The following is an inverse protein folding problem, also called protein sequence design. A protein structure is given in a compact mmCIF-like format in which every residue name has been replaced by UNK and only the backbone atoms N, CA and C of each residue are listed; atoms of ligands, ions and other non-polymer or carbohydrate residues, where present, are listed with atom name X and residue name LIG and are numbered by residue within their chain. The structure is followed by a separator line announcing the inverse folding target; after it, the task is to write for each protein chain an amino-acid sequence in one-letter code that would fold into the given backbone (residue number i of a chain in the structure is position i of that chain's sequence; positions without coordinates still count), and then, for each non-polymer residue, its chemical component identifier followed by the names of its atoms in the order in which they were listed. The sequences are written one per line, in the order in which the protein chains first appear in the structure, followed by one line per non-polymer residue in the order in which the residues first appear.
data_IF_702716265763
#
_entry.id   IF_702716265763
#
_cell.length_a   1.000
_cell.length_b   1.000
_cell.length_c   1.000
_cell.angle_alpha   90.00
_cell.angle_beta   90.00
_cell.angle_gamma   90.00
#
_symmetry.space_group_name_H-M   'P 1'
#
loop_
_entity.id
_entity.type
_entity.pdbx_description
1 polymer ?
#
# COMPACT_ATOMS: atom_id res chain seq x y z
N UNK A 1 8.09 -17.04 -4.04
CA UNK A 1 7.33 -16.05 -3.99
C UNK A 1 6.21 -16.61 -2.32
N UNK A 2 5.93 -15.57 -1.07
CA UNK A 2 5.50 -15.64 -0.50
C UNK A 2 3.87 -15.19 -0.13
N UNK A 3 2.59 -15.65 -0.28
CA UNK A 3 1.22 -15.64 -0.15
C UNK A 3 1.10 -15.30 1.30
N UNK A 4 2.02 -14.57 2.23
CA UNK A 4 1.99 -14.67 3.76
C UNK A 4 1.71 -12.92 4.07
N UNK A 5 1.19 -12.88 4.75
CA UNK A 5 1.18 -11.44 6.49
C UNK A 5 2.03 -11.81 7.72
N UNK A 6 2.40 -10.69 7.91
CA UNK A 6 3.30 -10.29 9.00
C UNK A 6 3.97 -11.38 9.44
N UNK A 7 3.25 -12.11 10.44
CA UNK A 7 4.16 -13.10 11.42
C UNK A 7 4.35 -14.69 10.31
N UNK A 8 3.34 -14.63 10.02
CA UNK A 8 4.06 -16.18 8.85
C UNK A 8 4.85 -15.56 7.50
N UNK A 9 4.99 -14.28 7.54
CA UNK A 9 5.94 -13.92 6.64
C UNK A 9 7.49 -14.06 6.96
N UNK A 10 7.38 -13.39 8.78
CA UNK A 10 8.45 -13.49 9.73
C UNK A 10 8.88 -14.83 9.63
N UNK A 11 7.72 -15.56 10.40
CA UNK A 11 8.25 -17.15 10.54
C UNK A 11 9.04 -17.82 9.16
N UNK A 12 8.39 -17.67 8.04
CA UNK A 12 8.30 -18.03 7.16
C UNK A 12 10.00 -17.85 6.58
N UNK A 13 10.09 -16.33 6.68
CA UNK A 13 11.48 -16.08 5.95
C UNK A 13 12.77 -16.57 7.38
N UNK A 14 12.41 -16.68 8.36
CA UNK A 14 13.47 -16.91 9.23
C UNK A 14 13.77 -18.70 9.47
N UNK A 15 12.62 -19.21 8.58
CA UNK A 15 12.46 -20.85 8.76
C UNK A 15 13.67 -21.42 8.38
N UNK A 16 13.11 -20.54 6.56
CA UNK A 16 13.85 -21.13 5.24
C UNK A 16 15.16 -20.35 5.82
N UNK A 17 15.79 -19.71 6.33
CA UNK A 17 17.19 -19.15 6.77
C UNK A 17 17.91 -19.96 7.70
N UNK A 18 17.11 -20.75 8.48
CA UNK A 18 17.81 -21.77 9.49
C UNK A 18 17.89 -22.60 8.34
N UNK A 19 16.95 -23.36 8.19
CA UNK A 19 16.97 -24.53 7.08
C UNK A 19 18.17 -24.21 5.95
N UNK A 20 19.01 -23.54 6.22
CA UNK A 20 19.83 -23.23 5.05
C UNK A 20 19.93 -22.47 3.88
N UNK A 21 18.28 -22.52 3.57
CA UNK A 21 18.32 -22.07 1.71
C UNK A 21 18.42 -20.73 1.47
N UNK A 22 18.97 -20.65 0.81
CA UNK A 22 20.10 -19.17 0.15
C UNK A 22 19.67 -18.74 -1.53
N UNK A 23 18.10 -18.25 -0.96
CA UNK A 23 17.21 -18.21 -1.88
C UNK A 23 16.86 -16.79 -2.10
N UNK A 24 17.13 -15.71 -2.75
CA UNK A 24 15.56 -14.44 -2.35
C UNK A 24 14.37 -14.66 -2.70
N UNK A 25 13.68 -13.99 -1.39
CA UNK A 25 12.06 -14.09 -0.99
C UNK A 25 11.80 -12.63 -1.62
N UNK A 26 10.27 -13.40 -2.57
CA UNK A 26 9.64 -12.16 -2.06
C UNK A 26 8.47 -12.54 -1.74
N UNK A 27 7.56 -11.42 -1.03
CA UNK A 27 6.33 -11.50 -0.55
C UNK A 27 5.06 -10.35 -1.54
N UNK A 28 4.18 -11.04 -1.24
CA UNK A 28 3.25 -10.05 -2.00
C UNK A 28 2.64 -8.60 -1.33
N UNK A 29 2.57 -7.42 -2.08
CA UNK A 29 2.15 -6.32 -1.32
C UNK A 29 1.38 -6.55 0.23
N UNK A 30 0.45 -7.56 0.97
CA UNK A 30 -0.02 -8.33 1.61
C UNK A 30 1.19 -8.15 2.84
N UNK A 31 2.18 -8.09 2.40
CA UNK A 31 4.19 -8.44 3.60
C UNK A 31 4.69 -6.60 3.35
N UNK A 32 4.19 -6.25 2.43
CA UNK A 32 4.68 -4.77 2.51
C UNK A 32 3.92 -4.01 3.51
N UNK A 33 4.64 -4.10 5.14
CA UNK A 33 4.75 -3.51 6.19
C UNK A 33 5.96 -3.13 6.95
N UNK A 34 5.87 -1.94 7.31
CA UNK A 34 6.62 -1.86 8.75
C UNK A 34 6.81 -2.11 9.36
N UNK A 35 5.83 -3.39 10.04
CA UNK A 35 6.06 -4.38 10.88
C UNK A 35 6.84 -5.70 10.43
N UNK A 36 6.90 -6.03 9.27
CA UNK A 36 8.08 -7.22 8.51
C UNK A 36 9.22 -6.80 8.60
N UNK A 37 8.94 -5.48 8.29
CA UNK A 37 11.12 -5.12 8.99
C UNK A 37 11.32 -4.82 9.99
N UNK A 38 10.43 -4.10 10.51
CA UNK A 38 10.79 -4.14 12.21
C UNK A 38 10.58 -4.49 13.56
N UNK A 39 9.62 -5.61 13.50
CA UNK A 39 9.45 -6.99 14.45
C UNK A 39 10.22 -7.86 14.44
N UNK A 40 10.71 -7.84 12.89
CA UNK A 40 11.67 -8.83 12.90
C UNK A 40 13.25 -8.70 13.35
N UNK A 41 13.32 -7.46 13.11
CA UNK A 41 15.04 -7.21 14.66
C UNK A 41 15.93 -7.67 13.07
N UNK A 42 15.83 -7.55 11.93
CA UNK A 42 16.79 -7.33 11.03
C UNK A 42 16.87 -8.83 10.29
N UNK A 43 16.05 -9.80 11.10
CA UNK A 43 15.77 -11.30 10.54
C UNK A 43 15.24 -11.43 9.08
N UNK A 44 14.48 -10.28 8.53
CA UNK A 44 14.50 -10.60 7.11
C UNK A 44 15.05 -9.60 6.08
N UNK A 45 15.63 -9.01 6.13
CA UNK A 45 16.88 -7.85 5.70
C UNK A 45 17.09 -8.82 4.30
N UNK A 46 16.65 -8.21 3.23
CA UNK A 46 16.83 -8.93 1.95
C UNK A 46 16.00 -9.48 1.30
N UNK A 47 14.44 -9.79 2.29
CA UNK A 47 13.07 -9.93 2.07
C UNK A 47 12.79 -8.38 0.64
N UNK A 48 12.32 -9.40 -0.66
CA UNK A 48 11.48 -8.00 -1.31
C UNK A 48 10.10 -8.11 -1.11
N UNK A 49 9.28 -6.78 -1.81
CA UNK A 49 7.94 -7.10 -1.87
C UNK A 49 7.60 -6.43 -2.83
N UNK A 50 6.89 -6.27 -3.56
CA UNK A 50 5.88 -5.69 -4.61
C UNK A 50 4.74 -4.75 -3.83
N UNK A 51 4.77 -3.49 -3.88
CA UNK A 51 3.91 -2.70 -3.69
C UNK A 51 3.22 -1.54 -5.09
N UNK A 52 1.95 -0.84 -4.13
CA UNK A 52 0.83 -0.50 -4.96
C UNK A 52 1.00 1.31 -4.55
N UNK A 53 1.56 1.22 -3.20
CA UNK A 53 1.56 2.46 -2.31
C UNK A 53 3.15 2.45 -1.40
N UNK A 54 3.62 3.45 -1.54
CA UNK A 54 4.69 3.51 -1.05
C UNK A 54 5.02 3.45 0.29
N UNK A 55 5.56 3.08 1.39
CA UNK A 55 5.17 3.61 2.77
C UNK A 55 5.44 4.68 3.37
N UNK A 56 4.52 5.58 3.74
CA UNK A 56 4.95 6.43 4.51
C UNK A 56 5.54 6.99 5.40
N UNK A 57 6.86 6.94 5.14
CA UNK A 57 7.76 7.42 5.89
C UNK A 57 8.18 8.74 6.06
N UNK A 58 8.17 9.63 7.59
CA UNK A 58 7.76 10.89 7.43
C UNK A 58 8.85 11.70 6.86
N UNK A 59 10.27 10.89 7.05
CA UNK A 59 11.71 11.58 6.69
C UNK A 59 11.48 11.89 5.48
N UNK A 60 11.14 11.06 4.16
CA UNK A 60 10.62 10.96 2.98
C UNK A 60 9.43 11.59 2.39
N UNK A 61 8.51 11.86 3.19
CA UNK A 61 7.08 12.29 2.72
C UNK A 61 7.32 13.62 2.23
N UNK A 62 6.23 14.38 1.43
CA UNK A 62 5.77 15.32 0.98
C UNK A 62 5.30 16.10 1.75
N UNK A 63 5.28 17.51 1.68
CA UNK A 63 4.25 18.50 2.33
C UNK A 63 3.06 17.79 2.74
N UNK A 64 2.04 17.46 1.75
CA UNK A 64 0.45 16.78 1.82
C UNK A 64 0.68 15.87 2.61
N UNK A 65 1.47 14.77 2.68
CA UNK A 65 1.69 13.58 2.78
C UNK A 65 1.49 14.02 4.55
N UNK A 66 3.09 14.36 4.98
CA UNK A 66 3.40 15.70 6.60
C UNK A 66 1.87 15.33 7.06
N UNK A 67 0.93 16.77 6.33
CA UNK A 67 -0.29 17.33 7.11
C UNK A 67 -1.21 16.17 6.94
N UNK A 68 -1.15 15.22 6.18
CA UNK A 68 -2.28 14.20 6.62
C UNK A 68 -2.04 13.53 7.66
N UNK A 69 -1.02 13.17 7.57
CA UNK A 69 0.06 12.40 8.92
C UNK A 69 -0.99 12.83 10.15
N UNK A 70 -0.11 14.22 9.99
CA UNK A 70 -0.19 14.69 11.25
C UNK A 70 -1.91 15.15 12.09
N UNK A 71 -2.83 15.39 10.94
CA UNK A 71 -4.68 15.01 11.12
C UNK A 71 -4.39 13.91 11.52
N UNK A 72 -4.17 12.60 10.91
CA UNK A 72 -4.57 11.57 11.54
C UNK A 72 -3.80 11.01 12.41
N UNK A 73 -2.58 11.66 13.63
CA UNK A 73 -1.65 11.44 14.73
C UNK A 73 -3.09 12.79 16.07
N UNK A 74 -3.37 13.65 15.23
CA UNK A 74 -4.22 14.34 16.18
C UNK A 74 -5.97 13.74 16.56
N UNK A 75 -6.25 13.47 15.15
CA UNK A 75 -7.36 12.44 15.28
C UNK A 75 -7.53 10.83 15.86
N UNK A 76 -6.31 10.44 16.20
CA UNK A 76 -6.85 8.56 16.25
C UNK A 76 -5.48 8.60 17.96
N UNK A 77 -4.47 9.64 17.88
CA UNK A 77 -3.52 9.31 18.97
C UNK A 77 -2.63 8.16 18.64
N UNK A 78 -1.98 7.83 17.06
CA UNK A 78 -1.50 6.75 16.36
C UNK A 78 -0.69 7.75 15.00
N UNK A 79 0.57 6.55 14.91
CA UNK A 79 0.98 7.26 13.51
C UNK A 79 -0.13 6.75 12.68
N UNK A 80 0.24 7.28 11.59
CA UNK A 80 -0.37 6.59 10.25
C UNK A 80 0.37 5.27 9.58
N UNK A 81 -0.22 4.68 8.84
CA UNK A 81 0.76 3.74 8.41
C UNK A 81 0.33 3.37 7.09
N UNK A 82 0.91 2.32 6.81
CA UNK A 82 0.01 1.98 4.74
C UNK A 82 -1.09 1.46 4.87
N UNK A 83 -1.75 0.84 6.63
CA UNK A 83 -3.41 0.52 5.95
C UNK A 83 -3.55 1.51 6.29
N UNK A 84 -3.92 2.52 7.16
CA UNK A 84 -4.12 4.06 6.84
C UNK A 84 -4.19 4.53 5.17
N UNK A 85 -3.33 4.62 5.38
CA UNK A 85 -3.21 4.93 3.83
C UNK A 85 -4.25 4.45 2.64
N UNK A 86 -4.11 2.94 2.86
CA UNK A 86 -4.71 2.31 1.67
C UNK A 86 -7.00 2.30 2.69
N UNK A 87 -6.45 2.86 3.00
CA UNK A 87 -8.33 2.96 3.88
C UNK A 87 -8.92 4.28 3.58
N UNK A 88 -7.73 5.69 3.80
CA UNK A 88 -8.32 6.60 2.97
C UNK A 88 -8.37 6.64 1.58
N UNK A 89 -7.12 5.84 0.83
CA UNK A 89 -7.93 5.87 -0.31
C UNK A 89 -8.93 5.39 -1.44
N UNK A 90 -9.12 4.54 -0.04
CA UNK A 90 -10.59 3.53 -0.48
C UNK A 90 -11.86 4.61 -0.24
N UNK A 91 -11.83 5.16 0.95
CA UNK A 91 -12.86 5.89 1.20
C UNK A 91 -13.20 7.25 0.38
N UNK A 92 -11.75 7.81 -0.31
CA UNK A 92 -11.66 8.95 -1.22
C UNK A 92 -12.12 8.86 -2.81
N UNK A 93 -11.64 7.55 -2.99
CA UNK A 93 -12.92 6.87 -4.36
C UNK A 93 -14.08 6.77 -3.98
N UNK A 94 -14.67 6.32 -2.62
CA UNK A 94 -15.89 6.18 -2.10
C UNK A 94 -16.40 7.33 -2.67
N UNK A 95 -15.86 8.74 -2.04
CA UNK A 95 -16.34 9.91 -1.73
C UNK A 95 -16.73 10.98 -3.55
N UNK A 96 -15.58 10.13 -4.28
CA UNK A 96 -15.72 10.97 -5.29
C UNK A 96 -17.05 10.28 -6.13
N UNK A 97 -17.03 8.73 -6.52
CA UNK A 97 -18.31 8.16 -7.02
C UNK A 97 -19.24 8.57 -6.32
N UNK A 98 -19.28 8.62 -5.36
CA UNK A 98 -20.90 9.09 -4.36
C UNK A 98 -21.13 10.22 -4.75
N UNK A 99 -20.32 11.44 -4.84
CA UNK A 99 -20.44 12.77 -5.36
C UNK A 99 -20.83 12.78 -7.04
N UNK A 100 -20.15 12.24 -7.37
CA UNK A 100 -20.76 11.73 -8.95
C UNK A 100 -22.25 11.07 -9.28
N UNK A 101 -22.86 10.56 -8.09
CA UNK A 101 -23.90 9.59 -8.35
C UNK A 101 -24.86 10.75 -7.73
N UNK A 102 -24.46 11.40 -7.29
CA UNK A 102 -25.56 12.52 -6.74
C UNK A 102 -26.35 12.54 -5.52
N UNK A 103 -27.64 13.17 -5.28
CA UNK A 103 -28.51 12.78 -4.10
C UNK A 103 -29.24 11.32 -5.12
N UNK A 104 -30.41 11.37 -3.77
CA UNK A 104 -30.58 9.49 -3.68
C UNK A 104 -30.11 8.67 -4.28
N UNK A 105 -28.94 8.51 -3.77
CA UNK A 105 -27.65 6.97 -4.46
C UNK A 105 -28.84 5.87 -3.91
N UNK A 106 -28.25 5.25 -5.31
CA UNK A 106 -28.63 3.74 -5.15
C UNK A 106 -27.08 2.96 -5.47
N UNK A 107 -26.84 1.93 -6.02
CA UNK A 107 -26.17 0.55 -6.36
C UNK A 107 -25.52 1.15 -7.77
N UNK A 108 -26.97 1.25 -8.69
CA UNK A 108 -26.63 1.13 -10.01
C UNK A 108 -25.96 2.80 -10.34
N UNK A 109 -26.61 3.59 -9.65
CA UNK A 109 -25.71 4.82 -10.02
C UNK A 109 -23.93 5.15 -9.31
N UNK A 110 -24.25 4.65 -8.11
CA UNK A 110 -22.82 4.55 -7.33
C UNK A 110 -21.71 3.45 -8.48
N UNK A 111 -22.06 2.32 -8.90
CA UNK A 111 -21.15 1.87 -9.57
C UNK A 111 -21.19 2.30 -10.82
N UNK A 112 -22.06 2.70 -11.57
CA UNK A 112 -21.58 3.48 -12.92
C UNK A 112 -20.67 4.60 -12.34
N UNK A 113 -21.11 5.56 -11.47
CA UNK A 113 -19.69 6.51 -10.75
C UNK A 113 -18.19 6.47 -10.79
N UNK A 114 -18.56 5.26 -9.94
CA UNK A 114 -16.92 4.10 -9.93
C UNK A 114 -16.38 3.92 -11.78
N UNK A 115 -17.28 3.35 -11.64
CA UNK A 115 -16.55 3.04 -13.43
C UNK A 115 -16.28 4.02 -14.08
N UNK A 116 -16.82 5.33 -13.85
CA UNK A 116 -16.50 6.57 -14.77
C UNK A 116 -15.15 7.33 -13.86
N UNK A 117 -14.80 6.68 -12.99
CA UNK A 117 -13.27 7.29 -12.63
C UNK A 117 -12.39 6.98 -13.02
N UNK A 118 -11.59 7.77 -14.10
CA UNK A 118 -10.04 7.92 -14.46
C UNK A 118 -9.33 9.16 -13.93
N UNK A 119 -8.01 7.99 -14.14
CA UNK A 119 -6.64 9.19 -13.86
C UNK A 119 -7.01 9.59 -12.14
N UNK A 120 -7.67 9.28 -11.07
CA UNK A 120 -7.32 9.41 -10.22
C UNK A 120 -5.96 8.98 -9.77
N UNK A 121 -5.75 10.42 -8.44
CA UNK A 121 -4.20 10.49 -7.89
C UNK A 121 -5.03 10.83 -6.55
N UNK A 122 -3.27 10.10 -5.84
CA UNK A 122 -3.60 11.16 -4.17
C UNK A 122 -2.46 11.24 -3.42
N UNK A 123 -2.18 11.71 -2.45
CA UNK A 123 -0.81 11.89 -1.77
C UNK A 123 -0.12 11.23 -1.51
N UNK A 124 -0.52 9.69 -1.20
CA UNK A 124 0.31 8.52 -1.14
C UNK A 124 1.35 8.04 -2.03
N UNK A 125 1.41 9.07 -3.48
CA UNK A 125 2.23 8.94 -4.29
C UNK A 125 2.59 7.25 -4.77
N UNK A 126 0.45 6.65 -5.06
CA UNK A 126 1.00 5.39 -5.99
C UNK A 126 0.37 5.73 -7.46
N UNK A 127 0.16 5.00 -8.58
CA UNK A 127 -0.10 5.25 -9.84
C UNK A 127 -1.81 5.61 -9.98
N UNK A 128 -1.64 6.50 -10.71
CA UNK A 128 -2.95 6.99 -10.91
C UNK A 128 -4.50 5.60 -11.17
N UNK A 129 -5.34 6.13 -10.61
CA UNK A 129 -6.53 4.45 -10.46
C UNK A 129 -7.33 5.63 -11.72
N UNK A 130 -7.60 4.30 -12.70
CA UNK A 130 -9.20 4.35 -13.67
C UNK A 130 -10.24 2.84 -13.53
N UNK A 131 -10.90 2.95 -13.59
CA UNK A 131 -11.89 2.29 -14.17
C UNK A 131 -12.84 1.73 -15.22
N UNK A 132 -13.59 1.01 -15.49
CA UNK A 132 -14.77 1.18 -16.34
C UNK A 132 -15.48 -0.12 -16.29
N UNK A 133 -16.15 -0.30 -17.16
CA UNK A 133 -17.97 -1.11 -17.04
C UNK A 133 -16.68 -2.81 -17.13
N UNK A 134 -15.59 -2.75 -17.98
CA UNK A 134 -15.21 -3.66 -18.39
C UNK A 134 -13.77 -4.15 -17.61
N UNK A 135 -13.45 -3.45 -16.70
CA UNK A 135 -12.07 -3.44 -16.30
C UNK A 135 -12.42 -2.88 -15.01
N UNK A 136 -12.13 -3.61 -13.82
CA UNK A 136 -12.47 -3.27 -12.18
C UNK A 136 -10.92 -3.26 -11.12
N UNK A 137 -9.95 -3.54 -12.48
CA UNK A 137 -9.15 -3.52 -11.87
C UNK A 137 -8.19 -1.86 -12.15
N UNK A 138 -7.82 -0.88 -10.92
CA UNK A 138 -7.53 0.46 -11.15
C UNK A 138 -6.69 0.55 -11.30
N UNK A 139 -5.65 -0.27 -11.30
CA UNK A 139 -4.28 -0.27 -11.84
C UNK A 139 -3.50 -1.67 -11.59
N UNK A 140 -2.39 -2.38 -12.68
CA UNK A 140 -1.68 -3.16 -13.11
C UNK A 140 -0.36 -2.61 -12.39
N UNK A 141 0.31 -1.10 -12.09
CA UNK A 141 1.22 -0.65 -11.93
C UNK A 141 1.91 -0.93 -10.80
N UNK A 142 3.42 -0.85 -10.39
CA UNK A 142 3.54 -1.69 -8.82
C UNK A 142 4.99 -1.34 -9.00
N UNK A 143 5.69 -0.63 -7.27
CA UNK A 143 6.93 -0.84 -7.15
C UNK A 143 7.64 -1.73 -6.60
N UNK A 144 8.81 -2.15 -6.60
CA UNK A 144 9.45 -2.94 -5.97
C UNK A 144 10.09 -2.42 -4.55
N UNK A 145 10.44 -2.83 -3.39
CA UNK A 145 10.89 -2.92 -2.65
C UNK A 145 11.82 -3.89 -2.22
N UNK A 146 12.85 -3.57 -1.08
CA UNK A 146 13.42 -4.73 -0.52
C UNK A 146 13.59 -4.60 1.30
N UNK A 147 13.87 -4.98 2.18
CA UNK A 147 14.37 -4.57 3.17
C UNK A 147 15.50 -4.64 3.20
N UNK A 148 16.24 -3.50 3.89
CA UNK A 148 17.22 -2.83 4.21
C UNK A 148 17.55 -2.47 5.73
N UNK A 149 18.05 -3.45 6.41
CA UNK A 149 18.41 -3.70 8.49
C UNK A 149 16.74 -3.70 8.88
N UNK A 150 15.77 -2.39 8.95
CA UNK A 150 14.51 -3.17 9.48
C UNK A 150 13.81 -2.08 9.07
N UNK A 151 13.87 -1.53 7.63
CA UNK A 151 12.83 -0.72 6.85
C UNK A 151 13.33 -0.81 5.31
N UNK A 152 11.89 -1.18 4.62
CA UNK A 152 11.84 -1.40 3.62
C UNK A 152 12.22 0.12 2.46
N UNK A 153 13.24 -0.58 1.91
CA UNK A 153 13.55 0.83 0.67
C UNK A 153 13.35 0.31 -0.64
N UNK A 154 12.56 1.06 -1.27
CA UNK A 154 12.15 1.43 -2.81
C UNK A 154 13.34 1.05 -4.04
N UNK A 155 13.83 -0.13 -4.40
CA UNK A 155 14.30 -0.34 -5.92
C UNK A 155 13.82 -0.39 -6.93
N UNK A 156 12.43 -0.44 -7.27
CA UNK A 156 11.78 0.30 -8.48
C UNK A 156 10.89 0.74 -8.44
N UNK A 157 10.10 1.88 -8.60
CA UNK A 157 9.45 3.21 -8.49
C UNK A 157 8.19 2.60 -9.13
N UNK A 158 7.03 3.38 -8.67
CA UNK A 158 5.74 2.42 -9.40
C UNK A 158 5.57 2.90 -11.16
N UNK A 159 6.51 4.48 -11.33
CA UNK A 159 6.09 4.76 -12.24
C UNK A 159 7.39 4.94 -13.53
N UNK A 160 8.35 3.59 -13.15
CA UNK A 160 9.16 3.59 -13.97
C UNK A 160 8.74 1.75 -14.96
#
# INVERSE_FOLDING_TARGET
MLGTVIRETIGAVVTARKMGWKVDMLVSGAGYTPHVAFLAKGATHGLYASFQVPIPYADTASSDLKAWMEKYKANYDADANIQAAYGYRAMSLFAVAAEQAGHHIDSAKLTAALESITGYTDMFGGPALSFSSTSHVGTTQGGLAQIDGTRWVTLFDILE
#
